data_IF_010674384952
#
_entry.id   IF_010674384952
#
_cell.length_a   1.000
_cell.length_b   1.000
_cell.length_c   1.000
_cell.angle_alpha   90.00
_cell.angle_beta   90.00
_cell.angle_gamma   90.00
#
_symmetry.space_group_name_H-M   'P 1'
#
loop_
_entity.id
_entity.type
_entity.pdbx_description
1 polymer ?
#
# COMPACT_ATOMS: atom_id res chain seq x y z
N UNK A 1 -44.24 -32.18 -53.88
CA UNK A 1 -43.12 -30.70 -53.73
C UNK A 1 -43.57 -29.95 -52.50
N UNK A 2 -42.78 -30.40 -51.41
CA UNK A 2 -41.78 -29.05 -50.45
C UNK A 2 -42.79 -28.49 -49.20
N UNK A 3 -42.40 -29.39 -48.41
CA UNK A 3 -41.35 -28.87 -47.37
C UNK A 3 -41.49 -27.74 -46.96
N UNK A 4 -42.02 -27.77 -45.23
CA UNK A 4 -41.88 -25.66 -44.72
C UNK A 4 -42.04 -25.84 -43.29
N UNK A 5 -41.20 -26.36 -42.45
CA UNK A 5 -41.37 -26.65 -41.13
C UNK A 5 -42.53 -25.00 -40.22
N UNK A 6 -43.62 -26.01 -39.41
CA UNK A 6 -43.93 -24.26 -38.23
C UNK A 6 -42.64 -25.08 -36.71
N UNK A 7 -42.03 -24.15 -37.07
CA UNK A 7 -41.00 -23.73 -36.42
C UNK A 7 -40.43 -22.02 -36.25
N UNK A 8 -41.02 -21.37 -35.06
CA UNK A 8 -39.81 -20.85 -34.03
C UNK A 8 -40.23 -20.95 -32.91
N UNK A 9 -39.65 -21.91 -32.22
CA UNK A 9 -38.83 -20.98 -30.82
C UNK A 9 -38.04 -20.48 -30.93
N UNK A 10 -38.50 -19.02 -30.58
CA UNK A 10 -37.28 -17.95 -30.52
C UNK A 10 -37.05 -17.22 -29.07
N UNK A 11 -35.89 -17.46 -28.27
CA UNK A 11 -35.75 -17.72 -26.91
C UNK A 11 -35.92 -16.41 -26.20
N UNK A 12 -36.13 -16.02 -25.51
CA UNK A 12 -36.13 -14.50 -24.66
C UNK A 12 -35.13 -13.70 -24.89
N UNK A 13 -35.10 -12.65 -25.77
CA UNK A 13 -34.67 -11.63 -26.06
C UNK A 13 -34.20 -9.98 -25.33
N UNK A 14 -33.48 -9.62 -25.80
CA UNK A 14 -33.32 -8.13 -24.70
C UNK A 14 -34.38 -7.28 -24.38
N UNK A 15 -35.25 -7.74 -24.59
CA UNK A 15 -36.58 -7.15 -24.48
C UNK A 15 -37.09 -7.31 -22.71
N UNK A 16 -36.55 -7.98 -22.33
CA UNK A 16 -37.00 -7.67 -21.12
C UNK A 16 -36.33 -6.90 -19.94
N UNK A 17 -34.93 -6.91 -20.40
CA UNK A 17 -34.38 -5.98 -20.02
C UNK A 17 -34.40 -4.31 -20.59
N UNK A 18 -35.34 -3.66 -21.17
CA UNK A 18 -35.95 -2.75 -21.89
C UNK A 18 -37.08 -2.68 -20.71
N UNK A 19 -37.76 -3.50 -20.76
CA UNK A 19 -39.18 -3.35 -20.02
C UNK A 19 -38.97 -3.35 -19.11
N UNK A 20 -38.04 -4.24 -18.06
CA UNK A 20 -37.81 -4.10 -17.09
C UNK A 20 -37.14 -3.14 -16.70
N UNK A 21 -35.93 -1.76 -17.20
CA UNK A 21 -35.85 -0.83 -16.82
C UNK A 21 -36.87 0.41 -17.23
N UNK A 22 -37.95 -0.11 -17.89
CA UNK A 22 -38.94 1.21 -17.86
C UNK A 22 -40.11 0.72 -16.55
N UNK A 23 -40.22 -0.13 -16.43
CA UNK A 23 -41.17 -0.95 -14.78
C UNK A 23 -40.27 -0.24 -13.94
N UNK A 24 -38.83 -0.16 -13.44
CA UNK A 24 -38.23 0.06 -12.25
C UNK A 24 -38.34 1.65 -12.22
N UNK A 25 -38.35 2.45 -13.52
CA UNK A 25 -38.47 3.59 -14.10
C UNK A 25 -39.20 4.03 -13.37
N UNK A 26 -40.60 3.10 -13.60
CA UNK A 26 -42.19 3.58 -13.14
C UNK A 26 -42.53 3.74 -11.89
N UNK A 27 -41.91 2.31 -11.14
CA UNK A 27 -41.70 2.08 -9.65
C UNK A 27 -41.13 2.89 -8.74
N UNK A 28 -39.65 2.96 -9.76
CA UNK A 28 -38.97 4.22 -8.46
C UNK A 28 -39.64 5.64 -8.44
N UNK A 29 -40.49 5.79 -9.73
CA UNK A 29 -40.67 7.50 -10.14
C UNK A 29 -42.21 7.65 -9.28
N UNK A 30 -43.22 6.32 -8.92
CA UNK A 30 -43.68 6.30 -8.22
C UNK A 30 -43.86 6.51 -6.62
N UNK A 31 -42.55 5.44 -6.13
CA UNK A 31 -41.72 5.47 -5.33
C UNK A 31 -41.71 6.77 -4.28
N UNK A 32 -40.50 7.51 -5.85
CA UNK A 32 -39.76 9.11 -5.29
C UNK A 32 -41.05 10.30 -5.44
N UNK A 33 -42.28 10.14 -6.18
CA UNK A 33 -43.40 10.71 -5.85
C UNK A 33 -44.19 10.47 -4.73
N UNK A 34 -44.06 9.53 -4.48
CA UNK A 34 -45.11 9.03 -3.00
C UNK A 34 -44.20 9.65 -1.65
N UNK A 35 -42.72 9.24 -1.95
CA UNK A 35 -41.58 9.36 -0.40
C UNK A 35 -40.91 10.75 -0.68
N UNK A 36 -40.82 11.29 -1.63
CA UNK A 36 -40.10 12.80 -2.01
C UNK A 36 -40.15 13.42 -1.05
N UNK A 37 -41.37 13.92 -0.08
CA UNK A 37 -40.94 14.49 1.25
C UNK A 37 -40.32 14.24 2.05
N UNK A 38 -40.09 12.84 2.01
CA UNK A 38 -39.06 12.23 3.35
C UNK A 38 -37.95 12.87 2.67
N UNK A 39 -37.35 12.62 2.03
CA UNK A 39 -36.11 12.85 0.97
C UNK A 39 -35.71 14.33 1.50
N UNK A 40 -36.53 15.35 1.25
CA UNK A 40 -36.51 16.27 1.56
C UNK A 40 -36.89 16.87 3.09
N UNK A 41 -37.43 16.56 3.71
CA UNK A 41 -37.04 16.34 5.28
C UNK A 41 -35.85 15.60 5.60
N UNK A 42 -35.47 14.27 5.17
CA UNK A 42 -34.40 13.85 5.86
C UNK A 42 -33.13 14.95 5.14
N UNK A 43 -33.17 15.62 4.12
CA UNK A 43 -31.79 16.65 3.85
C UNK A 43 -31.92 17.93 4.56
N UNK A 44 -33.21 18.13 4.65
CA UNK A 44 -33.71 19.26 6.02
C UNK A 44 -32.85 18.89 7.42
N UNK A 45 -33.17 17.86 7.54
CA UNK A 45 -33.31 17.12 8.82
C UNK A 45 -31.45 17.39 9.08
N UNK A 46 -30.53 16.71 8.12
CA UNK A 46 -29.26 16.78 7.75
C UNK A 46 -29.08 17.88 7.82
N UNK A 47 -29.61 19.04 7.01
CA UNK A 47 -28.87 20.25 7.28
C UNK A 47 -28.98 21.06 7.95
N UNK A 48 -29.93 20.87 8.81
CA UNK A 48 -30.38 20.97 10.58
C UNK A 48 -29.29 20.35 11.07
N UNK A 49 -28.89 19.12 11.42
CA UNK A 49 -27.92 18.84 11.83
C UNK A 49 -26.51 18.83 11.54
N UNK A 50 -25.92 19.29 10.44
CA UNK A 50 -24.81 20.37 10.10
C UNK A 50 -24.99 21.83 10.54
N UNK A 51 -26.16 22.42 10.63
CA UNK A 51 -26.23 23.76 11.15
C UNK A 51 -25.96 23.84 12.70
N UNK A 52 -26.73 22.41 13.52
CA UNK A 52 -26.66 22.60 14.68
C UNK A 52 -25.02 22.18 15.30
N UNK A 53 -24.37 21.40 14.21
CA UNK A 53 -22.77 20.79 14.89
C UNK A 53 -21.90 22.13 14.36
N UNK A 54 -22.19 22.65 13.39
CA UNK A 54 -21.78 24.07 12.85
C UNK A 54 -21.94 25.28 13.77
N UNK A 55 -23.01 25.36 14.71
CA UNK A 55 -23.18 26.26 15.61
C UNK A 55 -23.17 25.35 16.53
N UNK A 56 -22.52 24.49 16.69
CA UNK A 56 -21.83 24.01 18.63
C UNK A 56 -20.73 24.46 18.09
N UNK A 57 -19.88 24.09 17.36
CA UNK A 57 -18.45 24.41 16.84
C UNK A 57 -18.51 25.81 16.37
N UNK A 58 -19.40 26.75 16.23
CA UNK A 58 -18.74 28.39 16.20
C UNK A 58 -19.46 29.74 16.87
N UNK A 59 -20.83 28.43 18.48
CA UNK A 59 -21.18 29.28 19.14
C UNK A 59 -21.30 28.71 20.60
N UNK A 60 -19.94 28.01 20.49
CA UNK A 60 -18.45 27.89 22.00
C UNK A 60 -18.13 29.00 21.93
N UNK A 61 -19.43 30.14 21.98
CA UNK A 61 -19.85 31.67 22.19
C UNK A 61 -21.00 32.15 23.04
N UNK A 62 -21.28 31.21 23.61
CA UNK A 62 -22.37 31.92 24.79
C UNK A 62 -21.49 32.00 26.34
N UNK A 63 -21.31 33.06 26.75
CA UNK A 63 -20.52 33.74 27.55
C UNK A 63 -21.13 33.25 28.94
N UNK A 64 -20.83 31.98 29.10
CA UNK A 64 -20.25 32.30 30.70
C UNK A 64 -20.79 30.24 31.53
N UNK A 65 -21.02 29.52 31.04
CA UNK A 65 -21.30 28.02 31.01
C UNK A 65 -20.65 27.08 29.95
N UNK A 66 -19.72 26.66 29.78
CA UNK A 66 -19.23 25.51 30.78
C UNK A 66 -17.40 25.74 30.63
N UNK A 67 -16.78 26.28 31.65
CA UNK A 67 -14.84 26.53 30.90
C UNK A 67 -14.62 25.16 31.33
N UNK A 68 -15.00 24.02 31.96
CA UNK A 68 -14.77 22.88 33.06
C UNK A 68 -15.17 21.88 31.33
N UNK A 69 -15.93 21.86 30.73
CA UNK A 69 -16.18 20.95 29.54
C UNK A 69 -15.16 21.36 28.55
N UNK A 70 -14.96 22.17 28.26
CA UNK A 70 -13.78 23.33 27.21
C UNK A 70 -12.64 22.33 28.00
N UNK A 71 -12.02 22.21 28.85
CA UNK A 71 -10.89 21.76 29.52
C UNK A 71 -10.68 20.24 29.42
N UNK A 72 -11.97 19.33 29.80
CA UNK A 72 -11.91 18.05 29.71
C UNK A 72 -11.96 17.43 28.24
N UNK A 73 -13.02 18.31 27.26
CA UNK A 73 -12.87 18.36 25.94
C UNK A 73 -10.73 18.36 25.02
N UNK A 74 -10.15 19.39 25.69
CA UNK A 74 -8.84 19.78 25.79
C UNK A 74 -7.52 18.63 26.07
N UNK A 75 -8.09 17.85 27.27
CA UNK A 75 -7.71 17.14 27.88
C UNK A 75 -7.58 15.62 27.04
N UNK A 76 -8.41 15.52 26.97
CA UNK A 76 -9.02 14.55 26.23
C UNK A 76 -8.60 14.51 24.64
N UNK A 77 -8.51 15.39 24.19
CA UNK A 77 -7.29 15.61 23.19
C UNK A 77 -5.71 15.47 23.28
N UNK A 78 -5.52 16.27 24.49
CA UNK A 78 -4.21 15.86 24.45
C UNK A 78 -3.71 14.64 24.79
N UNK A 79 -4.72 13.86 25.76
CA UNK A 79 -4.22 12.37 25.73
C UNK A 79 -4.14 11.49 24.54
N UNK A 80 -5.17 11.84 24.36
CA UNK A 80 -4.93 11.10 22.27
C UNK A 80 -4.30 11.49 21.78
N UNK A 81 -2.92 12.60 21.87
CA UNK A 81 -1.76 12.73 21.29
C UNK A 81 -1.07 12.33 21.76
N UNK A 82 -0.86 12.24 23.13
CA UNK A 82 0.14 11.74 23.90
C UNK A 82 0.25 10.33 23.62
N UNK A 83 -0.94 9.59 23.31
CA UNK A 83 -1.28 7.92 23.37
C UNK A 83 -0.20 7.89 21.55
N UNK A 84 -1.00 8.51 20.72
CA UNK A 84 -0.23 8.57 19.88
C UNK A 84 1.40 8.91 19.66
N UNK A 85 1.95 9.56 19.94
CA UNK A 85 3.51 9.89 20.39
C UNK A 85 3.98 8.51 20.76
N UNK A 86 3.63 8.14 22.07
CA UNK A 86 3.81 6.95 22.71
C UNK A 86 4.04 6.00 21.90
N UNK A 87 3.14 5.41 20.92
CA UNK A 87 3.13 4.12 19.51
C UNK A 87 4.21 4.37 18.91
N UNK A 88 3.99 5.85 18.43
CA UNK A 88 5.29 6.21 17.68
C UNK A 88 7.03 6.12 18.24
N UNK A 89 7.12 6.44 19.40
CA UNK A 89 8.35 6.23 19.99
C UNK A 89 8.44 5.22 20.14
N UNK A 90 7.46 3.98 20.51
CA UNK A 90 7.63 2.37 21.11
C UNK A 90 8.44 2.22 19.30
N UNK A 91 7.42 2.16 18.49
CA UNK A 91 7.66 1.89 16.76
C UNK A 91 9.32 2.18 16.74
N UNK A 92 9.65 3.50 16.96
CA UNK A 92 11.05 4.09 17.13
C UNK A 92 12.10 3.32 17.65
N UNK A 93 11.73 3.13 18.88
CA UNK A 93 12.67 2.11 19.74
C UNK A 93 12.88 0.55 18.82
N UNK A 94 11.75 0.02 18.74
CA UNK A 94 11.75 -1.38 18.11
C UNK A 94 12.76 -1.44 16.82
N UNK A 95 12.56 -0.74 15.93
CA UNK A 95 13.46 -0.57 14.70
C UNK A 95 14.94 -0.11 15.18
N UNK A 96 15.66 0.68 15.71
CA UNK A 96 16.60 0.81 16.25
C UNK A 96 17.12 -0.29 16.73
N UNK A 97 16.46 -1.04 17.65
CA UNK A 97 16.73 -2.24 18.19
C UNK A 97 17.05 -3.44 17.34
N UNK A 98 16.15 -3.22 16.15
CA UNK A 98 16.33 -4.47 15.75
C UNK A 98 17.28 -4.43 14.19
N UNK A 99 17.75 -2.55 14.22
CA UNK A 99 18.47 -2.35 13.28
C UNK A 99 20.23 -3.05 14.04
N UNK A 100 20.02 -2.76 15.07
CA UNK A 100 21.52 -2.93 16.38
C UNK A 100 21.92 -4.50 16.71
N UNK A 101 20.55 -4.96 16.41
CA UNK A 101 20.61 -6.57 16.23
C UNK A 101 21.24 -7.08 14.75
N UNK A 102 20.78 -6.34 13.87
CA UNK A 102 21.15 -6.74 12.34
C UNK A 102 22.92 -6.57 12.11
N UNK A 103 23.33 -5.34 12.81
CA UNK A 103 24.58 -5.11 12.50
C UNK A 103 25.65 -6.14 13.45
N UNK A 104 24.81 -6.19 14.70
CA UNK A 104 25.42 -7.16 15.60
C UNK A 104 26.02 -8.84 14.80
N UNK A 105 24.59 -9.17 14.15
CA UNK A 105 24.66 -10.35 13.04
C UNK A 105 25.21 -10.06 12.41
N UNK A 106 25.43 -9.18 11.55
CA UNK A 106 26.38 -9.41 10.21
C UNK A 106 28.25 -8.95 11.37
N UNK A 107 28.37 -8.44 11.76
CA UNK A 107 29.50 -8.36 12.72
C UNK A 107 29.82 -9.78 13.24
N UNK A 108 28.86 -10.41 13.78
CA UNK A 108 29.33 -11.76 14.27
C UNK A 108 29.44 -12.91 12.93
N UNK A 109 28.61 -12.70 11.73
CA UNK A 109 28.98 -13.53 10.52
C UNK A 109 30.45 -13.42 9.98
N UNK A 110 30.88 -11.95 9.66
CA UNK A 110 31.85 -11.48 9.46
C UNK A 110 33.25 -12.15 10.22
N UNK A 111 33.13 -12.25 11.69
CA UNK A 111 33.87 -13.04 12.58
C UNK A 111 33.75 -14.43 12.66
N UNK A 112 32.91 -15.70 11.90
CA UNK A 112 32.35 -16.77 11.81
C UNK A 112 32.83 -16.90 10.96
N UNK A 113 32.37 -16.04 9.57
CA UNK A 113 33.27 -16.71 7.99
C UNK A 113 34.48 -16.67 7.84
N UNK A 114 35.38 -15.31 8.84
CA UNK A 114 37.04 -15.41 8.86
C UNK A 114 37.69 -16.32 9.41
N UNK A 115 36.97 -16.81 10.87
CA UNK A 115 37.42 -17.97 11.79
C UNK A 115 37.13 -19.36 10.76
N UNK A 116 36.26 -19.74 10.45
CA UNK A 116 36.19 -20.14 9.20
C UNK A 116 36.86 -20.67 8.30
N UNK A 117 37.35 -19.29 7.75
CA UNK A 117 38.40 -19.60 6.58
C UNK A 117 40.08 -19.79 7.27
N UNK A 118 39.98 -19.09 8.32
CA UNK A 118 41.78 -19.78 9.26
C UNK A 118 41.61 -21.56 9.13
N UNK A 119 40.27 -21.60 10.02
CA UNK A 119 40.58 -23.31 10.32
C UNK A 119 40.20 -24.10 8.79
N UNK A 120 40.39 -23.69 7.66
CA UNK A 120 40.30 -24.42 6.34
C UNK A 120 39.09 -24.63 6.28
N UNK A 121 38.08 -25.02 7.03
CA UNK A 121 36.89 -25.36 6.73
C UNK A 121 36.08 -24.73 5.32
N UNK A 122 36.38 -23.52 5.13
CA UNK A 122 36.11 -22.72 4.04
C UNK A 122 35.59 -23.13 2.89
N UNK A 123 35.89 -24.43 2.40
CA UNK A 123 35.16 -24.86 0.66
C UNK A 123 34.77 -25.96 0.82
N UNK A 124 34.53 -26.93 1.61
CA UNK A 124 33.88 -28.50 1.78
C UNK A 124 32.82 -28.20 2.50
N UNK A 125 32.25 -27.52 3.24
CA UNK A 125 31.59 -27.91 4.39
C UNK A 125 30.05 -26.90 3.88
N UNK A 126 30.08 -25.76 3.06
CA UNK A 126 29.05 -24.80 3.10
C UNK A 126 28.02 -25.61 1.87
N UNK A 127 28.49 -26.41 0.78
CA UNK A 127 27.66 -27.25 0.13
C UNK A 127 26.06 -28.06 0.97
N UNK A 128 26.88 -28.87 1.77
CA UNK A 128 26.34 -29.90 2.57
C UNK A 128 25.17 -28.76 3.62
N UNK A 129 25.35 -27.77 4.30
CA UNK A 129 24.33 -26.86 5.19
C UNK A 129 23.53 -26.21 4.35
N UNK A 130 23.52 -25.09 2.89
CA UNK A 130 22.91 -25.03 2.06
C UNK A 130 21.62 -26.00 1.66
N UNK A 131 22.24 -27.18 1.44
CA UNK A 131 21.06 -28.19 0.69
C UNK A 131 20.35 -28.36 1.71
N UNK A 132 20.76 -28.59 3.14
CA UNK A 132 19.81 -29.07 4.37
C UNK A 132 18.45 -28.12 4.73
N UNK A 133 19.29 -26.46 4.49
CA UNK A 133 18.11 -25.62 4.59
C UNK A 133 17.20 -25.19 3.33
N UNK A 134 17.87 -26.17 2.32
CA UNK A 134 16.75 -26.35 1.37
C UNK A 134 15.70 -27.25 1.31
N UNK A 135 15.81 -28.52 1.36
CA UNK A 135 15.45 -29.63 1.99
C UNK A 135 14.53 -29.57 3.10
N UNK A 136 14.35 -28.68 4.00
CA UNK A 136 13.64 -28.24 4.82
C UNK A 136 12.44 -27.36 4.54
N UNK A 137 13.12 -26.66 4.01
CA UNK A 137 11.67 -25.58 3.30
C UNK A 137 10.96 -26.57 1.71
N UNK A 138 11.46 -27.16 1.35
CA UNK A 138 10.80 -28.31 0.10
C UNK A 138 10.11 -29.05 0.18
N UNK A 139 9.26 -28.94 1.04
CA UNK A 139 7.73 -29.96 1.71
C UNK A 139 6.85 -29.18 1.14
N UNK A 140 6.70 -28.71 -0.46
CA UNK A 140 5.37 -28.43 -0.75
C UNK A 140 5.63 -28.45 -2.78
N UNK A 141 5.19 -29.14 -2.74
CA UNK A 141 4.26 -28.53 -4.73
C UNK A 141 5.69 -28.45 -5.75
N UNK A 142 6.00 -29.72 -6.62
CA UNK A 142 6.98 -30.09 -7.60
C UNK A 142 6.04 -28.94 -8.94
N UNK A 143 7.42 -28.24 -9.59
CA UNK A 143 7.74 -28.53 -11.24
C UNK A 143 8.84 -27.38 -11.23
N UNK A 144 9.92 -28.44 -12.25
CA UNK A 144 10.88 -27.38 -12.58
C UNK A 144 10.80 -26.83 -14.13
N UNK A 145 10.68 -25.13 -13.83
CA UNK A 145 10.56 -24.78 -14.88
C UNK A 145 12.34 -24.51 -15.34
N UNK A 146 12.36 -24.70 -17.12
CA UNK A 146 13.47 -24.67 -17.63
C UNK A 146 14.06 -23.39 -17.41
N UNK A 147 15.37 -23.03 -17.41
CA UNK A 147 16.19 -22.00 -17.53
C UNK A 147 15.50 -21.41 -18.77
N UNK A 148 15.80 -20.27 -18.91
CA UNK A 148 15.85 -19.19 -20.15
C UNK A 148 17.31 -19.07 -20.18
N UNK A 149 18.13 -19.00 -21.31
CA UNK A 149 19.14 -18.86 -21.96
C UNK A 149 20.02 -17.26 -21.90
N UNK A 150 20.60 -17.21 -20.72
CA UNK A 150 20.61 -15.67 -20.08
C UNK A 150 22.06 -15.37 -21.29
N UNK A 151 21.52 -14.49 -21.78
CA UNK A 151 22.94 -13.53 -22.67
C UNK A 151 23.36 -12.82 -21.55
N UNK A 152 25.04 -13.01 -21.30
CA UNK A 152 25.86 -12.09 -20.49
C UNK A 152 25.07 -10.79 -20.26
N UNK A 153 25.30 -10.30 -18.73
CA UNK A 153 24.72 -9.51 -18.49
C UNK A 153 25.87 -8.07 -18.35
N UNK A 154 26.62 -8.56 -19.06
CA UNK A 154 27.46 -7.16 -19.96
C UNK A 154 27.55 -7.52 -21.11
N UNK A 155 27.84 -6.36 -22.02
CA UNK A 155 27.57 -6.64 -23.58
C UNK A 155 29.31 -6.75 -23.92
N UNK A 156 30.07 -7.59 -24.95
CA UNK A 156 31.25 -8.03 -25.03
C UNK A 156 31.75 -6.75 -25.36
N UNK A 157 31.88 -5.79 -24.84
CA UNK A 157 32.54 -4.30 -25.21
C UNK A 157 33.54 -3.86 -24.41
N UNK A 158 33.38 -4.37 -23.27
CA UNK A 158 34.49 -4.00 -21.62
C UNK A 158 35.87 -4.54 -21.72
N UNK A 159 36.98 -4.05 -22.59
CA UNK A 159 38.16 -3.93 -22.23
C UNK A 159 38.85 -3.51 -21.47
N UNK A 160 39.36 -3.48 -20.10
CA UNK A 160 39.99 -2.82 -19.61
C UNK A 160 41.70 -2.87 -19.90
N UNK A 161 41.92 -3.02 -21.18
CA UNK A 161 43.38 -2.10 -21.16
C UNK A 161 43.19 -1.31 -22.42
N UNK A 162 41.57 -1.20 -23.34
CA UNK A 162 41.70 -0.92 -24.41
C UNK A 162 40.56 0.84 -23.76
N UNK A 163 40.39 1.13 -22.57
CA UNK A 163 40.04 2.11 -22.30
C UNK A 163 38.15 2.47 -23.17
N UNK A 164 38.06 2.05 -23.78
CA UNK A 164 36.72 2.10 -24.56
C UNK A 164 35.51 1.76 -23.44
N UNK A 165 35.22 2.62 -22.82
CA UNK A 165 34.02 2.18 -21.49
C UNK A 165 33.87 3.92 -21.12
N UNK A 166 34.01 5.00 -21.71
CA UNK A 166 34.07 6.43 -21.28
C UNK A 166 32.54 6.95 -21.93
N UNK A 167 31.35 6.32 -21.30
CA UNK A 167 30.08 7.23 -21.70
C UNK A 167 29.11 6.81 -20.56
N UNK A 168 28.63 7.90 -19.23
CA UNK A 168 27.65 7.89 -18.61
C UNK A 168 27.70 7.05 -17.17
N UNK A 169 28.55 9.06 -16.42
CA UNK A 169 28.82 8.79 -15.99
C UNK A 169 29.76 10.20 -15.68
N UNK A 170 29.22 11.03 -15.65
CA UNK A 170 29.23 12.42 -14.94
C UNK A 170 28.94 12.62 -14.04
N UNK A 171 29.59 12.42 -13.03
CA UNK A 171 29.11 12.85 -11.74
C UNK A 171 30.10 14.01 -11.54
N UNK A 172 29.22 15.35 -11.46
CA UNK A 172 30.25 16.70 -11.15
C UNK A 172 29.62 17.03 -9.46
N UNK A 173 30.54 17.05 -8.65
CA UNK A 173 29.92 17.90 -7.16
C UNK A 173 29.61 19.37 -7.87
N UNK A 174 28.42 19.22 -7.43
CA UNK A 174 27.97 20.94 -7.47
C UNK A 174 28.81 22.11 -6.55
N UNK A 175 28.91 23.16 -7.32
CA UNK A 175 29.87 24.02 -7.05
C UNK A 175 29.11 24.55 -5.71
N UNK A 176 29.44 24.38 -4.35
CA UNK A 176 29.16 25.62 -3.25
C UNK A 176 29.85 26.22 -3.57
N UNK A 177 29.83 27.47 -3.49
CA UNK A 177 30.63 28.71 -3.36
C UNK A 177 29.80 30.07 -3.70
N UNK A 178 29.89 31.40 -3.32
CA UNK A 178 28.63 32.40 -3.48
C UNK A 178 29.36 33.04 -4.72
N UNK A 179 28.07 33.71 -5.73
CA UNK A 179 28.34 34.61 -6.81
C UNK A 179 27.93 35.71 -6.46
N UNK A 180 28.56 36.69 -5.70
CA UNK A 180 28.60 37.89 -5.84
C UNK A 180 28.25 38.44 -7.43
N UNK A 181 27.08 39.43 -7.63
CA UNK A 181 27.13 40.58 -8.05
C UNK A 181 25.69 40.88 -8.70
N UNK A 182 24.99 41.77 -9.12
CA UNK A 182 23.74 42.05 -9.29
C UNK A 182 23.29 43.23 -8.84
#
# INVERSE_FOLDING_TARGET
>A
MELGGAGPAAGPGPELGRGGLEALQHTVGSVLASYGWYMLLAVVAVYLLVQKVSRGRRGAAEPAEEPDVVVRRQEALAASRLRMQEELIALAERYKEKQKQLEEERRRQKIAMWESMQEGKSYKGNLKLNQQEVESSASASAVPKSKPNKKPLRGGGYNPLSGEGGGMCSWRPGRRGPSAGG
#
